data_IF_942289860984
#
_entry.id   IF_942289860984
#
_cell.length_a   1.000
_cell.length_b   1.000
_cell.length_c   1.000
_cell.angle_alpha   90.00
_cell.angle_beta   90.00
_cell.angle_gamma   90.00
#
_symmetry.space_group_name_H-M   'P 1'
#
loop_
_entity.id
_entity.type
_entity.pdbx_description
1 polymer ?
#
# COMPACT_ATOMS: atom_id res chain seq x y z
N UNK A 1 -22.41 8.65 8.62
CA UNK A 1 -22.44 7.28 7.72
C UNK A 1 -22.15 7.75 6.25
N UNK A 2 -22.95 8.79 5.46
CA UNK A 2 -22.87 8.79 4.01
C UNK A 2 -21.35 8.93 3.60
N UNK A 3 -20.75 9.93 4.42
CA UNK A 3 -19.53 10.23 4.04
C UNK A 3 -18.10 9.69 4.09
N UNK A 4 -18.41 8.50 4.91
CA UNK A 4 -17.15 7.38 4.94
C UNK A 4 -17.53 6.35 3.52
N UNK A 5 -18.68 6.11 2.94
CA UNK A 5 -19.52 4.90 2.47
C UNK A 5 -18.63 5.78 0.87
N UNK A 6 -18.94 6.76 0.70
CA UNK A 6 -18.19 7.82 -0.26
C UNK A 6 -16.68 7.85 -0.12
N UNK A 7 -16.31 8.01 0.55
CA UNK A 7 -14.68 7.93 0.46
C UNK A 7 -14.00 5.94 0.47
N UNK A 8 -15.16 5.58 0.73
CA UNK A 8 -14.75 3.83 0.67
C UNK A 8 -15.06 3.79 -1.00
N UNK A 9 -15.93 4.07 -1.68
CA UNK A 9 -16.36 3.49 -2.78
C UNK A 9 -15.67 4.35 -3.83
N UNK A 10 -15.26 5.63 -3.30
CA UNK A 10 -13.84 6.38 -4.30
C UNK A 10 -12.71 5.81 -4.28
N UNK A 11 -11.99 5.12 -3.25
CA UNK A 11 -11.24 4.43 -2.64
C UNK A 11 -10.91 3.02 -3.82
N UNK A 12 -12.56 2.37 -3.72
CA UNK A 12 -12.34 1.44 -4.38
C UNK A 12 -12.91 1.45 -5.84
N UNK A 13 -13.06 2.55 -6.69
CA UNK A 13 -13.05 2.64 -8.09
C UNK A 13 -11.65 3.03 -8.24
N UNK A 14 -11.08 4.29 -7.84
CA UNK A 14 -9.63 4.70 -7.89
C UNK A 14 -8.90 2.74 -8.57
N UNK A 15 -8.64 2.60 -6.90
CA UNK A 15 -8.18 0.65 -6.75
C UNK A 15 -8.92 -0.46 -8.06
N UNK A 16 -9.46 -0.14 -8.43
CA UNK A 16 -10.52 -0.74 -9.83
C UNK A 16 -10.11 -0.39 -11.26
N UNK A 17 -9.59 1.10 -11.13
CA UNK A 17 -9.40 1.57 -12.68
C UNK A 17 -8.17 1.14 -12.80
N UNK A 18 -7.30 1.01 -11.49
CA UNK A 18 -5.85 1.64 -11.78
C UNK A 18 -5.41 -0.65 -11.70
N UNK A 19 -6.08 -1.35 -11.41
CA UNK A 19 -6.64 -2.56 -11.38
C UNK A 19 -6.83 -3.38 -12.97
N UNK A 20 -7.30 -2.60 -13.47
CA UNK A 20 -8.19 -2.68 -14.61
C UNK A 20 -7.54 -2.79 -16.13
N UNK A 21 -6.90 -1.39 -15.70
CA UNK A 21 -6.35 -0.77 -17.10
C UNK A 21 -4.49 -0.70 -16.58
N UNK A 22 -4.01 -1.42 -15.66
CA UNK A 22 -2.70 -1.72 -15.42
C UNK A 22 -2.93 -3.28 -16.62
N UNK A 23 -3.72 -4.12 -16.89
CA UNK A 23 -4.15 -4.93 -17.93
C UNK A 23 -3.57 -4.07 -19.40
N UNK A 24 -4.13 -2.94 -19.57
CA UNK A 24 -3.91 -2.28 -20.50
C UNK A 24 -2.86 -1.50 -21.30
N UNK A 25 -1.51 -1.83 -20.34
CA UNK A 25 -0.30 -1.20 -20.02
C UNK A 25 0.46 -2.27 -21.74
N UNK A 26 0.29 -2.90 -21.22
CA UNK A 26 0.61 -4.03 -22.16
C UNK A 26 -0.44 -4.27 -23.14
N UNK A 27 -0.12 -4.48 -24.79
CA UNK A 27 -1.04 -4.45 -26.14
C UNK A 27 -0.91 -6.20 -25.77
N UNK A 28 -2.25 -6.46 -25.97
CA UNK A 28 -2.44 -7.84 -26.35
C UNK A 28 -3.32 -8.94 -25.72
N UNK A 29 -4.44 -8.98 -25.68
CA UNK A 29 -5.12 -10.82 -25.96
C UNK A 29 -5.11 -11.34 -24.37
N UNK A 30 -6.51 -11.44 -23.97
CA UNK A 30 -7.66 -12.39 -22.59
C UNK A 30 -7.24 -13.67 -23.26
N UNK A 31 -6.90 -14.74 -22.10
CA UNK A 31 -8.29 -15.32 -21.94
C UNK A 31 -7.13 -15.87 -20.06
N UNK A 32 -8.18 -16.41 -19.58
CA UNK A 32 -8.55 -16.91 -18.27
C UNK A 32 -8.65 -18.17 -18.51
N UNK A 33 -7.77 -19.32 -17.80
CA UNK A 33 -8.08 -19.57 -16.45
C UNK A 33 -7.24 -20.50 -16.11
N UNK A 34 -7.24 -20.85 -15.02
CA UNK A 34 -7.04 -21.98 -13.80
C UNK A 34 -6.01 -23.18 -14.47
N UNK A 35 -5.03 -23.49 -13.28
CA UNK A 35 -3.96 -24.84 -12.75
C UNK A 35 -3.15 -25.77 -13.73
N UNK A 36 -2.23 -26.16 -12.63
CA UNK A 36 -1.78 -27.41 -12.54
C UNK A 36 -0.54 -27.97 -13.29
N UNK A 37 0.52 -28.38 -12.55
CA UNK A 37 1.77 -29.24 -13.13
C UNK A 37 1.55 -30.19 -13.87
N UNK A 38 2.77 -30.56 -15.04
CA UNK A 38 3.54 -31.64 -14.84
C UNK A 38 4.66 -31.55 -16.09
N UNK A 39 5.62 -32.22 -16.53
CA UNK A 39 6.31 -32.01 -17.74
C UNK A 39 6.38 -32.85 -18.32
N UNK A 40 7.35 -32.31 -19.79
CA UNK A 40 8.04 -33.05 -20.67
C UNK A 40 7.54 -32.24 -22.58
N UNK A 41 7.97 -31.72 -22.95
CA UNK A 41 8.76 -31.86 -24.67
C UNK A 41 8.24 -32.35 -25.57
N UNK A 42 7.87 -31.71 -26.92
CA UNK A 42 8.40 -30.23 -27.42
C UNK A 42 7.46 -30.18 -28.77
N UNK A 43 7.41 -29.74 -30.16
CA UNK A 43 7.05 -28.19 -30.56
C UNK A 43 5.95 -27.21 -31.04
N UNK A 44 6.07 -25.97 -30.55
CA UNK A 44 4.93 -25.30 -32.14
C UNK A 44 5.23 -23.66 -31.12
N UNK A 45 5.43 -23.13 -32.51
CA UNK A 45 4.86 -21.53 -32.21
C UNK A 45 5.02 -20.38 -31.61
N UNK A 46 5.80 -19.50 -31.57
CA UNK A 46 6.22 -18.23 -31.16
C UNK A 46 5.00 -17.92 -30.63
N UNK A 47 4.45 -17.54 -29.56
CA UNK A 47 4.08 -15.97 -28.90
C UNK A 47 5.11 -15.15 -28.71
N UNK A 48 5.31 -13.75 -29.06
CA UNK A 48 5.75 -13.25 -28.76
C UNK A 48 5.36 -12.46 -27.43
N UNK A 49 6.32 -12.97 -25.98
CA UNK A 49 6.11 -13.05 -24.71
C UNK A 49 6.74 -11.35 -24.74
N UNK A 50 6.38 -10.44 -24.76
CA UNK A 50 6.00 -9.11 -24.52
C UNK A 50 5.66 -9.25 -22.60
N UNK A 51 6.65 -8.84 -22.29
CA UNK A 51 6.70 -9.33 -20.53
C UNK A 51 5.76 -8.18 -19.96
N UNK A 52 4.82 -8.11 -18.72
CA UNK A 52 3.76 -7.55 -18.58
C UNK A 52 4.09 -6.55 -18.11
N UNK A 53 4.24 -5.41 -18.18
CA UNK A 53 4.80 -3.65 -17.66
C UNK A 53 4.46 -3.57 -15.84
N UNK A 54 2.83 -4.27 -15.88
CA UNK A 54 2.73 -3.66 -14.45
C UNK A 54 2.28 -5.15 -13.99
N UNK A 55 2.82 -5.69 -12.63
CA UNK A 55 2.16 -6.48 -12.12
C UNK A 55 0.91 -7.13 -11.16
N UNK A 56 0.82 -5.74 -10.48
CA UNK A 56 -0.20 -5.53 -9.53
C UNK A 56 -0.65 -3.99 -9.10
N UNK A 57 -1.87 -3.95 -8.41
CA UNK A 57 -2.10 -2.28 -7.63
C UNK A 57 -2.31 -3.46 -5.92
N UNK A 58 -1.71 -2.90 -4.58
CA UNK A 58 -2.83 -2.94 -3.52
C UNK A 58 -2.44 -2.24 -2.95
N UNK A 59 -3.98 -1.51 -2.07
CA UNK A 59 -4.20 -0.85 -1.40
C UNK A 59 -3.25 -0.92 0.11
N UNK A 60 -2.66 0.31 0.28
CA UNK A 60 -1.90 -0.02 1.80
C UNK A 60 -2.04 1.23 2.45
N UNK A 61 -1.02 1.12 3.59
CA UNK A 61 -1.64 2.11 4.93
C UNK A 61 -2.79 2.41 6.01
N UNK A 62 -3.02 3.45 6.46
CA UNK A 62 -4.46 3.37 7.55
C UNK A 62 -5.40 3.08 6.79
N UNK A 63 -5.86 3.52 5.56
CA UNK A 63 -7.50 3.17 4.62
C UNK A 63 -7.20 1.41 4.31
N UNK A 64 -6.38 1.35 4.19
CA UNK A 64 -6.32 -0.39 3.63
C UNK A 64 -6.79 -1.70 5.68
N UNK A 65 -5.97 -1.13 6.50
CA UNK A 65 -5.65 -1.53 7.53
C UNK A 65 -7.13 -1.13 8.27
N UNK A 66 -8.41 -0.22 7.99
CA UNK A 66 -9.00 0.32 8.65
C UNK A 66 -8.73 1.30 9.89
N UNK A 67 -7.93 1.79 10.11
CA UNK A 67 -7.09 2.48 11.23
C UNK A 67 -7.07 3.94 10.65
N UNK A 68 -7.59 4.33 9.85
CA UNK A 68 -7.63 6.01 9.61
C UNK A 68 -8.46 6.56 9.86
N UNK A 69 -7.73 8.05 10.39
CA UNK A 69 -8.25 9.25 11.28
C UNK A 69 -8.51 10.37 10.54
N UNK A 70 -8.88 11.68 10.96
CA UNK A 70 -9.59 12.48 10.12
C UNK A 70 -7.94 13.28 9.59
N UNK A 71 -6.99 13.10 10.05
CA UNK A 71 -5.95 14.25 9.97
C UNK A 71 -4.87 13.20 9.04
N UNK A 72 -5.64 12.03 8.83
CA UNK A 72 -5.13 11.07 7.04
C UNK A 72 -5.09 12.33 5.84
N UNK A 73 -4.43 12.60 5.46
CA UNK A 73 -4.51 12.94 4.09
C UNK A 73 -4.80 12.60 2.85
N UNK A 74 -4.17 11.49 2.88
CA UNK A 74 -3.86 10.50 1.71
C UNK A 74 -4.63 9.02 1.55
N UNK A 75 -5.08 8.46 1.04
CA UNK A 75 -5.35 6.63 1.11
C UNK A 75 -4.13 6.74 -0.16
N UNK A 76 -3.50 5.53 0.91
CA UNK A 76 -2.23 4.92 0.22
C UNK A 76 -2.51 3.58 -0.80
N UNK A 77 -1.59 3.31 -2.17
CA UNK A 77 -1.49 2.69 -3.22
C UNK A 77 -0.24 2.39 -3.09
N UNK A 78 0.21 1.01 -3.69
CA UNK A 78 1.27 0.76 -4.29
C UNK A 78 1.39 -0.20 -5.47
N UNK A 79 1.71 0.44 -6.38
CA UNK A 79 1.52 -0.12 -8.06
C UNK A 79 2.90 -0.77 -8.11
N UNK A 80 2.98 -2.00 -8.33
CA UNK A 80 4.03 -3.13 -9.09
C UNK A 80 4.53 -2.64 -10.56
N UNK A 81 5.39 -2.65 -10.72
CA UNK A 81 5.80 -3.14 -12.30
C UNK A 81 7.72 -3.68 -12.49
N UNK A 82 7.27 -4.37 -13.43
CA UNK A 82 8.71 -5.65 -13.92
C UNK A 82 9.79 -4.97 -14.28
N UNK A 83 9.63 -3.63 -14.97
CA UNK A 83 11.13 -2.64 -15.11
C UNK A 83 11.10 -1.98 -13.59
N UNK A 84 12.21 -1.53 -13.66
CA UNK A 84 12.54 -0.07 -12.69
C UNK A 84 11.74 1.05 -13.24
N UNK A 85 10.97 1.59 -11.78
CA UNK A 85 9.88 2.57 -12.80
C UNK A 85 11.15 4.17 -12.79
N UNK A 86 10.89 4.13 -13.88
CA UNK A 86 12.04 5.48 -14.80
C UNK A 86 11.06 6.66 -14.42
N UNK A 87 11.25 8.16 -14.71
CA UNK A 87 10.46 9.31 -14.34
C UNK A 87 9.48 8.93 -15.63
N UNK A 88 10.04 8.09 -16.88
CA UNK A 88 9.45 8.33 -17.96
C UNK A 88 8.11 7.11 -18.29
N UNK A 89 8.90 5.82 -17.50
CA UNK A 89 7.87 4.80 -17.35
C UNK A 89 6.82 5.35 -16.78
N UNK A 90 6.70 6.57 -15.88
CA UNK A 90 5.69 6.62 -14.81
C UNK A 90 5.18 7.83 -15.19
N UNK A 91 5.10 8.65 -15.88
CA UNK A 91 4.51 9.76 -17.13
C UNK A 91 3.94 8.67 -18.26
N UNK A 92 4.19 7.57 -18.69
CA UNK A 92 3.83 6.93 -19.69
C UNK A 92 2.53 6.19 -19.00
N UNK A 93 2.93 5.83 -17.80
CA UNK A 93 1.69 5.20 -17.16
C UNK A 93 0.39 6.07 -16.87
N UNK A 94 1.36 7.27 -15.89
CA UNK A 94 0.01 8.52 -15.89
C UNK A 94 -0.77 8.98 -17.27
N UNK A 95 -0.23 9.41 -17.87
CA UNK A 95 -1.15 9.19 -19.52
C UNK A 95 -1.79 8.33 -19.70
N UNK A 96 -1.52 6.77 -19.89
CA UNK A 96 -2.70 5.86 -19.93
C UNK A 96 -3.75 5.87 -18.89
N UNK A 97 -3.55 6.29 -17.26
CA UNK A 97 -4.45 6.04 -16.57
C UNK A 97 -5.66 7.46 -16.91
N UNK A 98 -4.90 8.72 -17.77
CA UNK A 98 -5.71 9.70 -17.81
C UNK A 98 -6.55 9.61 -19.09
N UNK A 99 -6.29 8.90 -20.05
CA UNK A 99 -7.07 7.95 -21.05
C UNK A 99 -7.86 7.56 -20.91
N UNK A 100 -8.02 6.30 -19.68
CA UNK A 100 -8.84 5.27 -19.50
C UNK A 100 -10.13 6.14 -18.25
N UNK A 101 -10.06 7.39 -17.87
CA UNK A 101 -10.60 7.61 -17.17
C UNK A 101 -10.45 8.91 -17.06
N UNK A 102 -12.08 9.83 -17.37
CA UNK A 102 -12.60 10.74 -17.68
C UNK A 102 -12.66 11.61 -16.08
N UNK A 103 -13.42 10.36 -15.00
CA UNK A 103 -13.67 11.03 -13.75
C UNK A 103 -12.39 11.11 -12.86
N UNK A 104 -11.49 11.32 -13.23
CA UNK A 104 -10.41 11.43 -12.57
C UNK A 104 -9.08 12.07 -12.49
N UNK A 105 -8.69 12.97 -11.48
CA UNK A 105 -7.67 13.94 -11.92
C UNK A 105 -6.10 13.38 -11.59
N UNK A 106 -5.42 13.11 -12.40
CA UNK A 106 -4.19 12.67 -11.67
C UNK A 106 -2.79 13.96 -12.31
N UNK A 107 -2.38 14.29 -10.79
CA UNK A 107 -1.07 14.91 -10.86
C UNK A 107 0.04 14.01 -10.18
N UNK A 108 0.93 14.73 -11.26
CA UNK A 108 2.26 13.86 -10.15
C UNK A 108 2.68 14.44 -8.95
N UNK A 109 3.25 13.68 -8.22
CA UNK A 109 4.08 14.46 -7.01
C UNK A 109 5.43 15.42 -7.09
N UNK A 110 5.35 16.93 -6.52
CA UNK A 110 6.23 17.29 -6.42
C UNK A 110 7.76 16.61 -6.03
N UNK A 111 7.84 16.13 -5.15
CA UNK A 111 8.96 15.48 -4.29
C UNK A 111 9.34 13.86 -4.68
N UNK A 112 8.30 13.28 -5.82
CA UNK A 112 9.02 12.13 -5.93
C UNK A 112 8.42 11.68 -7.17
N UNK A 113 9.90 11.21 -8.44
CA UNK A 113 9.38 11.31 -9.85
C UNK A 113 8.61 9.46 -9.84
N UNK A 114 8.52 9.12 -8.80
CA UNK A 114 7.80 7.83 -8.93
C UNK A 114 6.43 7.40 -8.09
N UNK A 115 5.93 8.33 -7.72
CA UNK A 115 5.22 8.84 -7.14
C UNK A 115 3.91 9.84 -7.92
N UNK A 116 2.36 9.42 -7.82
CA UNK A 116 1.02 9.62 -8.36
C UNK A 116 -0.02 10.07 -7.38
N UNK A 117 -0.47 11.29 -7.51
CA UNK A 117 -1.90 11.48 -6.41
C UNK A 117 -2.99 10.80 -7.99
N UNK A 118 -3.47 10.69 -7.17
CA UNK A 118 -5.14 10.55 -8.14
C UNK A 118 -6.31 11.16 -7.01
N UNK A 119 -7.31 11.79 -7.69
CA UNK A 119 -8.55 12.20 -6.87
C UNK A 119 -9.54 11.72 -8.09
N UNK A 120 -10.67 11.70 -7.45
CA UNK A 120 -11.96 11.85 -8.34
C UNK A 120 -12.56 13.04 -8.36
N UNK A 121 -12.91 13.45 -9.51
CA UNK A 121 -13.68 14.75 -9.89
C UNK A 121 -15.50 14.44 -8.85
N UNK A 122 -15.28 13.64 -8.58
CA UNK A 122 -16.78 13.53 -7.79
C UNK A 122 -16.59 14.15 -6.05
N UNK A 123 -15.38 13.68 -5.82
CA UNK A 123 -14.96 13.98 -4.29
C UNK A 123 -13.03 14.17 -4.54
N UNK A 124 -13.60 15.26 -5.02
CA UNK A 124 -11.84 15.87 -4.91
C UNK A 124 -11.27 15.82 -3.83
N UNK A 125 -11.83 16.14 -2.26
CA UNK A 125 -10.94 16.13 -1.42
C UNK A 125 -10.94 14.97 -0.65
N UNK A 126 -10.73 13.75 -1.30
CA UNK A 126 -10.22 12.67 -1.00
C UNK A 126 -9.10 12.33 -1.99
N UNK A 127 -7.49 12.55 -1.69
CA UNK A 127 -6.44 12.43 -2.40
C UNK A 127 -6.12 10.38 -2.40
N UNK A 128 -5.28 10.01 -3.24
CA UNK A 128 -4.93 8.77 -3.37
C UNK A 128 -3.80 8.76 -3.75
N UNK A 129 -2.66 8.58 -2.97
CA UNK A 129 -1.44 8.58 -3.27
C UNK A 129 -0.86 6.93 -3.64
N UNK A 130 -0.57 6.94 -5.05
CA UNK A 130 -0.01 6.15 -5.32
C UNK A 130 1.36 5.72 -6.05
N UNK A 131 2.12 4.89 -4.70
CA UNK A 131 3.83 4.93 -5.45
C UNK A 131 4.36 3.78 -6.36
N UNK A 132 5.02 4.06 -7.49
CA UNK A 132 5.32 2.86 -8.35
C UNK A 132 6.25 2.23 -7.68
N UNK A 133 6.50 1.21 -7.76
CA UNK A 133 8.14 0.63 -7.35
C UNK A 133 8.06 -0.96 -8.22
N UNK A 134 9.27 -1.58 -8.11
CA UNK A 134 9.49 -2.58 -8.56
C UNK A 134 10.13 -3.79 -7.58
N UNK A 135 9.76 -4.98 -7.75
CA UNK A 135 10.27 -5.90 -6.44
C UNK A 135 11.74 -6.16 -7.26
N UNK A 136 12.08 -5.52 -8.25
CA UNK A 136 13.85 -6.37 -8.63
C UNK A 136 14.65 -5.18 -7.94
N UNK A 137 14.21 -4.56 -7.06
CA UNK A 137 15.31 -3.72 -6.09
C UNK A 137 15.59 -4.56 -4.74
N UNK A 138 14.73 -5.72 -4.77
CA UNK A 138 15.22 -6.16 -3.41
C UNK A 138 16.54 -7.38 -4.05
N UNK A 139 16.63 -7.81 -5.09
CA UNK A 139 17.89 -8.24 -5.59
C UNK A 139 18.98 -7.44 -5.57
N UNK A 140 19.22 -6.08 -5.78
CA UNK A 140 20.47 -5.38 -5.88
C UNK A 140 20.71 -4.52 -4.28
N UNK A 141 20.04 -5.73 -3.65
CA UNK A 141 20.47 -5.53 -1.99
C UNK A 141 21.48 -6.28 -1.66
N UNK A 142 21.32 -7.73 -2.10
CA UNK A 142 22.36 -8.61 -1.71
C UNK A 142 23.41 -8.67 -2.77
N UNK A 143 23.52 -8.32 -3.90
CA UNK A 143 24.46 -8.01 -4.70
C UNK A 143 25.43 -6.97 -4.09
N UNK A 144 26.71 -6.81 -3.65
CA UNK A 144 27.66 -6.03 -2.92
C UNK A 144 28.72 -4.93 -4.17
N UNK A 145 27.73 -5.42 -5.69
CA UNK A 145 28.78 -4.80 -6.64
C UNK A 145 27.83 -3.84 -7.56
N UNK A 146 26.71 -3.28 -7.35
CA UNK A 146 25.73 -2.81 -8.59
C UNK A 146 25.17 -1.72 -7.67
N UNK A 147 25.84 -0.67 -7.54
CA UNK A 147 25.35 0.53 -7.52
C UNK A 147 24.62 1.16 -8.56
N UNK A 148 24.07 0.32 -9.07
CA UNK A 148 22.38 1.11 -9.92
C UNK A 148 22.28 2.73 -8.84
N UNK A 149 22.63 3.80 -8.82
CA UNK A 149 22.54 5.11 -8.60
C UNK A 149 20.78 5.54 -9.05
N UNK A 150 19.86 4.50 -8.42
CA UNK A 150 18.44 4.91 -8.83
C UNK A 150 18.08 6.15 -7.92
N UNK A 151 17.87 7.06 -8.03
CA UNK A 151 17.72 8.36 -7.33
C UNK A 151 16.53 7.96 -6.68
N UNK A 152 15.59 7.45 -7.02
CA UNK A 152 13.88 7.27 -6.24
C UNK A 152 13.99 5.59 -5.67
N UNK A 153 15.25 4.97 -5.20
CA UNK A 153 15.31 3.79 -4.52
C UNK A 153 14.94 3.68 -3.30
N UNK A 154 14.99 5.01 -2.29
CA UNK A 154 14.42 5.19 -0.72
C UNK A 154 12.95 5.11 -1.07
N UNK A 155 12.10 5.61 -2.34
CA UNK A 155 11.12 5.57 -2.71
C UNK A 155 10.56 4.69 -2.62
N UNK A 156 10.75 4.02 -3.69
CA UNK A 156 10.43 2.61 -3.76
C UNK A 156 10.83 1.38 -2.81
N UNK A 157 11.81 1.66 -2.09
CA UNK A 157 11.88 0.57 -0.87
C UNK A 157 10.89 1.26 0.31
N UNK A 158 10.43 1.93 0.10
CA UNK A 158 9.77 2.27 1.51
C UNK A 158 8.20 2.10 0.68
N UNK A 159 8.01 2.32 -0.25
CA UNK A 159 6.45 1.33 -1.11
C UNK A 159 6.49 -0.32 -1.08
N UNK A 160 7.48 -0.93 -1.38
CA UNK A 160 7.84 -2.10 -1.13
C UNK A 160 7.81 -2.51 0.76
N UNK A 161 8.40 -1.91 1.63
CA UNK A 161 8.23 -1.68 3.06
C UNK A 161 6.45 -1.83 3.35
N UNK A 162 5.62 -0.57 3.01
CA UNK A 162 4.50 -0.10 3.16
C UNK A 162 3.33 -1.62 2.47
N UNK A 163 4.16 -2.47 1.51
CA UNK A 163 3.54 -3.48 0.79
C UNK A 163 3.63 -4.80 1.71
N UNK A 164 4.91 -5.28 2.79
CA UNK A 164 5.01 -5.78 4.24
C UNK A 164 4.46 -5.61 4.90
N UNK A 165 4.38 -4.72 5.11
CA UNK A 165 3.88 -4.52 6.49
C UNK A 165 1.77 -4.14 6.49
N UNK A 166 1.47 -4.16 5.20
CA UNK A 166 -0.07 -3.74 5.21
C UNK A 166 -0.15 -5.45 4.81
N UNK A 167 0.66 -6.70 4.45
CA UNK A 167 0.23 -8.02 4.34
C UNK A 167 0.57 -8.43 5.69
N UNK A 168 1.39 -7.81 6.92
CA UNK A 168 1.61 -8.57 7.86
C UNK A 168 0.51 -7.78 9.02
N UNK A 169 0.24 -6.70 8.53
CA UNK A 169 -1.24 -6.22 9.36
C UNK A 169 -2.79 -7.08 9.06
N UNK A 170 -2.88 -7.31 7.97
CA UNK A 170 -3.89 -8.25 7.58
C UNK A 170 -4.03 -9.86 8.03
N UNK A 171 -2.55 -10.01 8.45
CA UNK A 171 -2.31 -11.59 8.60
C UNK A 171 -1.99 -11.86 10.56
N UNK A 172 -1.72 -10.41 10.98
CA UNK A 172 -1.57 -10.00 12.45
C UNK A 172 -2.68 -9.65 13.29
N UNK A 173 -2.73 -8.68 12.48
CA UNK A 173 -4.07 -7.63 13.30
C UNK A 173 -5.46 -7.67 13.19
N UNK A 174 -5.84 -8.34 11.97
CA UNK A 174 -7.39 -8.33 11.80
C UNK A 174 -7.98 -9.53 12.78
N UNK A 175 -7.51 -10.52 13.37
CA UNK A 175 -8.25 -11.53 14.19
C UNK A 175 -8.05 -11.12 15.77
N UNK A 176 -7.01 -9.77 15.67
CA UNK A 176 -7.03 -9.45 17.40
C UNK A 176 -8.32 -8.54 17.37
N UNK A 177 -9.05 -9.27 18.96
CA UNK A 177 -10.00 -8.14 19.79
C UNK A 177 -10.04 -6.57 19.89
N UNK A 178 -10.45 -6.08 19.71
CA UNK A 178 -10.46 -3.92 19.73
C UNK A 178 -8.83 -3.91 19.28
N UNK A 179 -8.31 -4.11 18.85
CA UNK A 179 -6.51 -3.80 18.22
C UNK A 179 -6.85 -2.97 16.79
N UNK A 180 -7.86 -2.86 16.17
CA UNK A 180 -7.87 -1.67 15.04
C UNK A 180 -8.32 -0.66 15.60
N UNK A 181 -9.41 -0.77 17.04
CA UNK A 181 -10.17 0.42 17.50
C UNK A 181 -8.70 1.19 18.49
N UNK A 182 -7.96 0.23 19.19
CA UNK A 182 -6.88 0.93 19.75
C UNK A 182 -5.90 1.46 19.27
N UNK A 183 -5.17 1.41 18.19
CA UNK A 183 -4.23 1.89 16.81
C UNK A 183 -5.16 2.79 16.14
N UNK A 184 -6.52 3.23 16.42
CA UNK A 184 -6.66 4.31 15.66
C UNK A 184 -6.46 5.41 16.90
N UNK A 185 -6.95 5.24 18.02
CA UNK A 185 -7.21 5.78 19.26
C UNK A 185 -5.54 6.44 18.99
N UNK A 186 -4.57 5.79 19.38
CA UNK A 186 -3.29 5.80 19.55
C UNK A 186 -2.58 7.02 18.40
N UNK A 187 -2.86 6.51 17.16
CA UNK A 187 -3.31 7.05 16.24
C UNK A 187 -3.67 9.06 15.76
N UNK A 188 -4.67 9.06 16.53
CA UNK A 188 -5.62 10.21 16.93
C UNK A 188 -5.05 11.06 18.15
N UNK A 189 -4.45 10.61 19.44
CA UNK A 189 -3.31 11.03 19.83
C UNK A 189 -1.88 11.58 19.58
N UNK A 190 -1.84 10.44 18.68
CA UNK A 190 -0.37 11.44 18.26
C UNK A 190 -0.47 12.61 17.41
N UNK A 191 -1.82 12.43 16.48
CA UNK A 191 -2.00 13.80 15.19
C UNK A 191 -2.48 14.89 16.48
N UNK A 192 -2.22 14.87 17.80
CA UNK A 192 -3.10 15.92 18.56
C UNK A 192 -2.06 16.08 19.35
N UNK A 193 -0.63 15.55 19.86
CA UNK A 193 0.45 15.35 20.79
C UNK A 193 1.45 15.06 20.26
N UNK A 194 2.68 16.26 19.98
CA UNK A 194 3.72 15.44 19.47
C UNK A 194 4.49 14.83 20.31
N UNK A 195 4.53 14.39 21.59
CA UNK A 195 5.40 13.38 22.51
C UNK A 195 4.77 11.88 22.14
N UNK A 196 3.89 11.63 21.25
CA UNK A 196 3.39 10.17 20.56
C UNK A 196 4.11 10.12 19.24
N UNK A 197 4.83 11.20 18.55
CA UNK A 197 5.14 11.41 17.00
C UNK A 197 6.52 10.17 17.45
N UNK A 198 7.36 9.75 18.43
CA UNK A 198 8.60 9.20 17.79
C UNK A 198 7.89 7.52 17.22
N UNK A 199 6.92 7.27 17.22
CA UNK A 199 6.05 5.78 16.99
C UNK A 199 5.63 6.19 15.25
N UNK A 200 6.42 5.86 14.33
CA UNK A 200 5.51 5.62 13.20
C UNK A 200 4.44 4.57 13.22
N UNK A 201 4.04 4.51 12.35
CA UNK A 201 2.59 3.69 12.11
C UNK A 201 2.63 2.21 12.29
N UNK A 202 3.72 1.47 11.68
CA UNK A 202 4.17 0.22 11.44
C UNK A 202 4.49 -0.10 12.91
N UNK A 203 5.35 0.40 13.64
CA UNK A 203 5.69 0.33 15.08
C UNK A 203 4.91 0.88 15.86
N UNK A 204 3.73 1.17 15.88
CA UNK A 204 2.58 1.52 16.36
C UNK A 204 1.99 0.45 16.32
N UNK A 205 1.58 -0.23 14.96
CA UNK A 205 0.74 -1.39 14.63
C UNK A 205 1.30 -2.22 15.52
N UNK A 206 2.85 -2.82 15.62
CA UNK A 206 3.11 -3.68 16.41
C UNK A 206 3.30 -3.82 18.03
N UNK A 207 3.64 -2.53 18.03
CA UNK A 207 3.17 -2.39 19.85
C UNK A 207 2.02 -3.02 19.81
N UNK A 208 0.73 -2.45 19.70
CA UNK A 208 -0.57 -2.68 20.23
C UNK A 208 -0.90 -4.46 19.78
N UNK A 209 -0.49 -4.45 18.40
CA UNK A 209 -0.88 -6.17 18.50
C UNK A 209 -0.18 -6.94 19.62
N UNK A 210 1.23 -6.74 19.75
CA UNK A 210 2.05 -7.77 20.54
C UNK A 210 1.56 -7.46 22.29
N UNK A 211 1.33 -6.19 22.26
CA UNK A 211 0.50 -5.98 24.18
C UNK A 211 -0.91 -6.85 24.13
N UNK A 212 -1.38 -6.98 22.86
CA UNK A 212 -2.77 -7.10 23.21
C UNK A 212 -2.93 -8.93 22.74
N UNK A 213 -2.17 -9.58 22.16
CA UNK A 213 -1.52 -10.67 21.83
C UNK A 213 -1.31 -11.61 23.19
N UNK A 214 -0.74 -10.68 23.71
CA UNK A 214 0.23 -11.35 25.00
C UNK A 214 -0.83 -11.86 26.33
N UNK A 215 -1.89 -11.94 25.71
CA UNK A 215 -3.03 -12.13 26.86
C UNK A 215 -3.81 -13.11 26.32
N UNK A 216 -4.06 -14.56 26.92
CA UNK A 216 -5.24 -15.00 26.78
C UNK A 216 -6.66 -14.77 26.39
N UNK A 217 -6.75 -13.41 27.50
CA UNK A 217 -8.10 -13.22 27.46
C UNK A 217 -8.42 -11.92 26.11
N UNK A 218 -9.97 -12.26 25.85
CA UNK A 218 -10.67 -11.32 25.20
C UNK A 218 -11.17 -9.91 25.83
N UNK A 219 -10.09 -9.15 24.82
CA UNK A 219 -9.67 -7.92 25.83
C UNK A 219 -10.98 -6.98 25.55
N UNK A 220 -12.26 -5.82 26.06
CA UNK A 220 -12.44 -4.39 25.36
C UNK A 220 -11.94 -3.12 24.88
N UNK A 221 -12.35 -2.47 24.43
CA UNK A 221 -11.33 -1.47 23.65
C UNK A 221 -10.55 -0.66 24.95
N UNK A 222 -11.85 -0.54 26.31
CA UNK A 222 -11.00 0.24 27.24
C UNK A 222 -10.20 -0.46 28.07
N UNK A 223 -10.36 -2.06 28.02
CA UNK A 223 -9.34 -2.64 28.41
C UNK A 223 -7.70 -2.92 27.72
N UNK A 224 -7.70 -3.20 26.37
CA UNK A 224 -7.32 -2.88 25.43
C UNK A 224 -5.94 -2.01 25.38
N UNK A 225 -7.14 -0.62 25.49
CA UNK A 225 -6.40 0.71 25.40
C UNK A 225 -5.27 0.86 26.84
N UNK A 226 -5.95 0.93 27.81
CA UNK A 226 -5.13 0.86 29.04
C UNK A 226 -3.76 -0.25 29.55
N UNK A 227 -4.16 -1.52 29.04
CA UNK A 227 -3.18 -2.48 28.84
C UNK A 227 -2.07 -1.98 27.79
N UNK A 228 -2.12 -1.35 26.64
CA UNK A 228 -0.95 -0.59 26.03
C UNK A 228 -0.65 0.51 26.29
N UNK A 229 -1.25 1.10 27.49
CA UNK A 229 -0.34 2.32 28.21
C UNK A 229 0.04 1.66 29.55
N UNK A 230 -0.11 0.74 30.08
CA UNK A 230 0.40 -0.14 30.96
C UNK A 230 1.95 -0.42 30.36
N UNK A 231 1.76 -0.99 29.31
CA UNK A 231 2.83 -1.76 28.76
C UNK A 231 3.91 -0.44 28.87
N UNK A 232 3.91 0.73 27.67
CA UNK A 232 4.50 2.09 27.11
C UNK A 232 4.60 2.52 28.80
N UNK A 233 3.80 2.61 29.77
CA UNK A 233 4.54 3.05 31.02
C UNK A 233 5.41 2.52 31.89
N UNK A 234 5.96 1.32 31.87
CA UNK A 234 6.69 -0.16 32.11
C UNK A 234 7.75 0.40 31.44
N UNK A 235 8.25 0.96 30.76
CA UNK A 235 9.23 0.88 29.76
C UNK A 235 8.96 -0.07 28.54
N UNK A 236 8.51 -0.44 28.16
CA UNK A 236 8.05 -1.40 27.38
C UNK A 236 9.11 -0.70 25.55
N UNK A 237 9.23 0.35 25.73
CA UNK A 237 9.96 1.16 24.75
C UNK A 237 11.21 1.85 24.77
N UNK A 238 11.76 1.57 26.36
CA UNK A 238 13.13 2.24 26.69
C UNK A 238 14.67 1.37 26.45
#
# INVERSE_FOLDING_TARGET
MHINLIRYETIRQIFRILRSNGYGVGGFSQSTSESEVTTAQTPTNGKTNNPRILIGCIRCGPFSKKTYIKADAYADMVLTCTPLPTPELVQRMTDTFREVSADLTIESDPTSGVCVIISANYFPELKCRVMITSPSLRSEEDSEGAKSEFPEKAMCLNALAMMRSTKWYENHCLYLNSCHQVIRLIRDLRSRHAVWESLNDHQLELLVSNVIDSTPSILNPAEAFKRVLEAISSGYLA
#
